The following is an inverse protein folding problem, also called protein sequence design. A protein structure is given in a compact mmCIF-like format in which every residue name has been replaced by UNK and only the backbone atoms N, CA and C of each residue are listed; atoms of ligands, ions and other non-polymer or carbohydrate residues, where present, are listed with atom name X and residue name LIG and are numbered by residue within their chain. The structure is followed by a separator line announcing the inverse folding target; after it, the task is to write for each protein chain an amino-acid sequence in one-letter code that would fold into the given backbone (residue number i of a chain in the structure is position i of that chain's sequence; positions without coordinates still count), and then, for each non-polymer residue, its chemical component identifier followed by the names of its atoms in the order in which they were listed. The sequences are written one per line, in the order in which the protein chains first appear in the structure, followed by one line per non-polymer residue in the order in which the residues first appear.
data_IF_478108568052
#
_entry.id   IF_478108568052
#
_cell.length_a   1.000
_cell.length_b   1.000
_cell.length_c   1.000
_cell.angle_alpha   90.00
_cell.angle_beta   90.00
_cell.angle_gamma   90.00
#
_symmetry.space_group_name_H-M   'P 1'
#
loop_
_entity.id
_entity.type
_entity.pdbx_description
1 polymer ?
#
# COMPACT_ATOMS: atom_id res chain seq x y z
N UNK A 1 25.83 23.18 13.56
CA UNK A 1 25.39 21.81 13.65
C UNK A 1 25.92 20.81 12.91
N UNK A 2 26.11 19.35 12.35
CA UNK A 2 26.52 18.76 11.62
C UNK A 2 25.09 18.11 10.85
N UNK A 3 24.97 18.00 9.84
CA UNK A 3 23.15 17.49 9.40
C UNK A 3 23.69 16.04 9.11
N UNK A 4 22.57 15.16 9.60
CA UNK A 4 22.58 13.65 9.01
C UNK A 4 21.77 13.78 7.83
N UNK A 5 22.98 12.82 7.10
CA UNK A 5 22.76 12.03 5.29
C UNK A 5 22.41 10.98 5.45
N UNK A 6 21.12 10.24 4.81
CA UNK A 6 21.14 8.99 4.79
C UNK A 6 21.74 8.38 3.54
N UNK A 7 22.61 7.63 3.41
CA UNK A 7 23.78 6.91 2.52
C UNK A 7 22.59 6.76 1.43
N UNK A 8 21.37 5.81 1.97
CA UNK A 8 20.73 5.26 0.74
C UNK A 8 18.95 5.99 0.66
N UNK A 9 19.31 7.34 0.62
CA UNK A 9 18.40 8.17 0.56
C UNK A 9 17.12 8.31 -1.24
N UNK A 10 18.43 7.89 -1.76
CA UNK A 10 18.21 7.75 -3.07
C UNK A 10 17.21 6.41 -3.37
N UNK A 11 17.90 5.26 -2.70
CA UNK A 11 16.74 3.58 -2.65
C UNK A 11 15.41 3.81 -1.83
N UNK A 12 15.53 4.67 -0.87
CA UNK A 12 14.34 5.01 0.04
C UNK A 12 13.29 5.74 -0.88
N UNK A 13 13.90 7.16 -1.47
CA UNK A 13 12.77 7.41 -2.51
C UNK A 13 12.08 6.54 -4.15
N UNK A 14 13.31 5.78 -4.35
CA UNK A 14 12.75 4.82 -5.51
C UNK A 14 11.45 3.82 -4.83
N UNK A 15 11.72 3.48 -3.35
CA UNK A 15 10.77 2.20 -2.87
C UNK A 15 9.27 3.03 -2.12
N UNK A 16 9.49 4.25 -2.15
CA UNK A 16 8.47 5.46 -2.12
C UNK A 16 7.42 5.73 -2.90
N UNK A 17 8.32 5.86 -4.27
CA UNK A 17 7.75 6.08 -5.64
C UNK A 17 7.08 4.62 -5.88
N UNK A 18 7.73 3.89 -6.00
CA UNK A 18 7.18 2.20 -6.31
C UNK A 18 6.18 1.33 -5.59
N UNK A 19 5.91 2.27 -4.28
CA UNK A 19 4.91 1.55 -3.27
C UNK A 19 3.50 3.09 -4.02
N UNK A 20 4.10 4.00 -4.46
CA UNK A 20 2.80 4.84 -4.41
C UNK A 20 2.09 4.76 -5.99
N UNK A 21 3.35 4.09 -7.05
CA UNK A 21 2.90 3.33 -8.61
C UNK A 21 1.65 2.30 -7.74
N UNK A 22 2.36 1.30 -6.81
CA UNK A 22 1.65 -0.17 -6.50
C UNK A 22 0.21 -0.03 -5.84
N UNK A 23 0.55 1.48 -5.31
CA UNK A 23 -0.74 1.86 -4.53
C UNK A 23 -2.12 2.56 -5.35
N UNK A 24 -1.73 3.11 -6.57
CA UNK A 24 -2.37 3.88 -7.68
C UNK A 24 -2.87 2.67 -8.58
N UNK A 25 -1.73 1.51 -8.83
CA UNK A 25 -2.22 0.13 -9.54
C UNK A 25 -3.55 -0.48 -8.96
N UNK A 26 -3.36 -0.74 -7.50
CA UNK A 26 -4.39 -1.52 -6.76
C UNK A 26 -5.74 -0.80 -6.36
N UNK A 27 -5.85 0.67 -6.46
CA UNK A 27 -7.10 0.93 -6.86
C UNK A 27 -7.36 1.34 -7.97
N UNK A 28 -7.11 1.32 -8.99
CA UNK A 28 -7.39 0.91 -10.09
C UNK A 28 -7.91 -0.78 -10.53
N UNK A 29 -7.21 -1.23 -9.70
CA UNK A 29 -7.80 -3.07 -10.39
C UNK A 29 -8.83 -3.03 -9.26
N UNK A 30 -9.10 -2.51 -8.05
CA UNK A 30 -10.14 -2.21 -6.96
C UNK A 30 -11.84 -1.96 -7.84
N UNK A 31 -11.39 -0.69 -8.57
CA UNK A 31 -11.95 -0.03 -9.28
C UNK A 31 -12.92 -0.64 -10.57
N UNK A 32 -11.94 -1.84 -11.44
CA UNK A 32 -12.16 -2.64 -12.35
C UNK A 32 -12.83 -4.10 -11.62
N UNK A 33 -12.83 -4.41 -10.53
CA UNK A 33 -13.23 -5.45 -9.80
C UNK A 33 -14.67 -4.82 -9.35
N UNK A 34 -14.60 -4.17 -9.01
CA UNK A 34 -16.45 -3.56 -8.54
C UNK A 34 -16.97 -3.27 -9.69
N UNK A 35 -16.68 -3.11 -10.72
CA UNK A 35 -17.54 -2.86 -12.02
C UNK A 35 -17.74 -4.14 -12.18
N UNK A 36 -16.61 -5.09 -12.69
CA UNK A 36 -17.06 -6.52 -12.49
C UNK A 36 -18.38 -7.12 -11.68
N UNK A 37 -17.97 -7.15 -10.50
CA UNK A 37 -18.92 -7.20 -9.61
C UNK A 37 -20.35 -6.97 -9.89
N UNK A 38 -20.46 -5.78 -10.11
CA UNK A 38 -21.99 -5.05 -10.56
C UNK A 38 -22.93 -5.68 -11.41
N UNK A 39 -21.94 -5.66 -13.06
CA UNK A 39 -22.16 -6.13 -13.78
C UNK A 39 -22.59 -7.56 -13.70
N UNK A 40 -21.70 -8.56 -13.10
CA UNK A 40 -22.23 -9.90 -12.40
C UNK A 40 -23.42 -9.96 -11.85
N UNK A 41 -23.35 -9.21 -11.05
CA UNK A 41 -24.97 -8.96 -10.12
C UNK A 41 -26.17 -8.63 -10.86
N UNK A 42 -26.06 -7.54 -11.79
CA UNK A 42 -26.99 -6.98 -12.78
C UNK A 42 -27.31 -8.22 -14.20
N UNK A 43 -26.48 -9.33 -14.39
CA UNK A 43 -26.49 -10.34 -15.07
C UNK A 43 -27.46 -11.61 -14.72
N UNK A 44 -26.88 -11.68 -13.62
CA UNK A 44 -27.57 -12.67 -12.58
C UNK A 44 -29.14 -12.48 -12.39
N UNK A 45 -29.46 -11.30 -12.36
CA UNK A 45 -30.95 -10.34 -11.63
C UNK A 45 -31.62 -10.43 -13.44
N UNK A 46 -30.84 -10.18 -14.57
CA UNK A 46 -31.38 -10.71 -15.84
C UNK A 46 -31.75 -12.02 -15.70
N UNK A 47 -30.96 -12.87 -15.65
CA UNK A 47 -31.02 -14.63 -15.72
C UNK A 47 -32.36 -14.54 -15.24
N UNK A 48 -32.50 -14.71 -13.66
CA UNK A 48 -33.94 -14.91 -12.44
C UNK A 48 -34.76 -14.47 -13.38
N UNK A 49 -34.74 -13.32 -14.12
CA UNK A 49 -36.23 -12.61 -15.18
C UNK A 49 -36.28 -13.32 -16.05
N UNK A 50 -35.85 -13.49 -16.73
CA UNK A 50 -36.02 -14.97 -17.77
C UNK A 50 -36.13 -16.02 -17.29
N UNK A 51 -35.89 -16.38 -16.51
CA UNK A 51 -36.34 -17.86 -16.08
C UNK A 51 -37.72 -17.24 -15.37
N UNK A 52 -38.06 -16.75 -14.90
CA UNK A 52 -39.39 -16.40 -14.22
C UNK A 52 -40.29 -16.42 -15.41
N UNK A 53 -39.60 -15.20 -16.35
CA UNK A 53 -40.68 -15.91 -17.77
C UNK A 53 -40.76 -16.73 -18.58
N UNK A 54 -39.99 -17.84 -18.61
CA UNK A 54 -40.14 -19.37 -18.84
C UNK A 54 -41.17 -20.12 -18.55
N UNK A 55 -41.42 -19.52 -17.13
CA UNK A 55 -41.55 -20.39 -16.04
C UNK A 55 -43.66 -19.87 -16.24
N UNK A 56 -43.63 -18.50 -16.21
CA UNK A 56 -44.99 -18.01 -16.55
C UNK A 56 -45.38 -18.53 -17.87
N UNK A 57 -44.62 -18.27 -19.23
CA UNK A 57 -44.90 -18.50 -20.72
C UNK A 57 -45.42 -20.35 -20.20
N UNK A 58 -44.71 -21.02 -20.12
CA UNK A 58 -45.11 -22.58 -19.64
C UNK A 58 -46.20 -22.91 -19.03
N UNK A 59 -46.58 -21.29 -18.06
CA UNK A 59 -47.95 -22.37 -17.33
C UNK A 59 -49.28 -21.61 -18.22
N UNK A 60 -48.54 -20.42 -18.68
CA UNK A 60 -50.26 -19.68 -19.16
C UNK A 60 -50.27 -19.21 -20.69
N UNK A 61 -48.83 -18.73 -21.30
CA UNK A 61 -48.34 -18.50 -22.66
C UNK A 61 -47.94 -19.53 -23.66
N UNK A 62 -48.15 -20.65 -24.16
CA UNK A 62 -47.17 -21.97 -24.26
C UNK A 62 -46.71 -21.22 -25.28
N UNK A 63 -47.55 -20.74 -26.59
CA UNK A 63 -46.92 -20.09 -27.76
C UNK A 63 -45.29 -18.98 -27.57
N UNK A 64 -45.59 -18.65 -26.66
CA UNK A 64 -44.42 -17.57 -25.97
C UNK A 64 -43.02 -18.20 -25.48
N UNK A 65 -43.52 -20.26 -25.52
CA UNK A 65 -42.62 -20.17 -24.58
C UNK A 65 -40.95 -20.52 -24.88
N UNK A 66 -41.23 -21.19 -26.45
CA UNK A 66 -39.80 -20.93 -27.21
C UNK A 66 -38.84 -20.30 -27.10
N UNK A 67 -39.92 -18.98 -27.57
CA UNK A 67 -39.25 -17.88 -27.13
C UNK A 67 -38.19 -17.22 -25.88
N UNK A 68 -38.97 -17.43 -24.69
CA UNK A 68 -38.36 -17.58 -23.47
C UNK A 68 -37.16 -18.37 -23.06
N UNK A 69 -37.48 -19.13 -23.52
CA UNK A 69 -36.07 -20.60 -23.38
C UNK A 69 -35.04 -20.49 -24.07
N UNK A 70 -34.93 -19.87 -25.40
CA UNK A 70 -33.60 -18.75 -26.28
C UNK A 70 -33.61 -17.70 -25.55
N UNK A 71 -34.03 -16.97 -24.75
CA UNK A 71 -33.70 -15.84 -24.22
C UNK A 71 -33.32 -16.29 -22.84
N UNK A 72 -33.78 -16.99 -22.09
CA UNK A 72 -32.87 -17.42 -20.63
C UNK A 72 -31.62 -18.16 -20.98
N UNK A 73 -31.42 -19.38 -22.58
CA UNK A 73 -30.45 -19.79 -22.73
C UNK A 73 -29.12 -18.63 -22.92
N UNK A 74 -29.85 -17.67 -23.63
CA UNK A 74 -28.75 -16.37 -23.79
C UNK A 74 -28.25 -15.67 -22.55
N UNK A 75 -29.23 -15.66 -22.09
CA UNK A 75 -28.70 -14.37 -20.50
C UNK A 75 -27.51 -15.24 -19.67
N UNK A 76 -28.48 -17.04 -19.59
CA UNK A 76 -27.01 -17.86 -18.80
C UNK A 76 -25.85 -17.70 -19.22
N UNK A 77 -25.81 -18.00 -20.76
CA UNK A 77 -24.38 -18.03 -21.85
C UNK A 77 -23.56 -16.11 -20.88
N UNK A 78 -24.11 -15.30 -21.10
CA UNK A 78 -23.64 -14.07 -20.81
C UNK A 78 -23.67 -14.06 -19.15
N UNK A 79 -24.10 -14.87 -18.15
CA UNK A 79 -23.80 -14.91 -16.77
C UNK A 79 -22.56 -15.91 -16.70
N UNK A 80 -22.37 -16.84 -17.24
CA UNK A 80 -20.83 -17.27 -17.59
C UNK A 80 -20.40 -16.72 -18.29
N UNK A 81 -20.36 -15.65 -18.76
CA UNK A 81 -18.73 -15.28 -19.34
C UNK A 81 -18.45 -13.98 -18.57
N UNK A 82 -19.51 -13.25 -18.10
CA UNK A 82 -19.02 -12.53 -16.58
C UNK A 82 -18.14 -12.67 -15.57
N UNK A 83 -18.60 -14.01 -15.38
CA UNK A 83 -18.35 -14.94 -13.80
C UNK A 83 -16.84 -15.30 -14.32
N UNK A 84 -16.55 -15.25 -15.81
CA UNK A 84 -15.15 -15.98 -16.04
C UNK A 84 -14.60 -14.53 -16.14
N UNK A 85 -15.08 -13.14 -16.24
CA UNK A 85 -14.71 -12.10 -16.80
C UNK A 85 -14.08 -11.75 -15.17
N UNK A 86 -15.03 -11.73 -14.02
CA UNK A 86 -14.50 -11.85 -12.54
C UNK A 86 -13.81 -12.79 -11.64
N UNK A 87 -13.85 -13.57 -12.58
CA UNK A 87 -12.14 -14.50 -11.69
C UNK A 87 -11.29 -14.22 -12.47
N UNK A 88 -11.07 -14.13 -13.63
CA UNK A 88 -10.23 -13.06 -14.22
C UNK A 88 -9.45 -11.96 -13.57
N UNK A 89 -10.42 -11.08 -13.06
CA UNK A 89 -10.24 -9.75 -12.41
C UNK A 89 -9.72 -10.22 -10.96
N UNK A 90 -10.54 -10.91 -10.42
CA UNK A 90 -9.87 -11.48 -9.13
C UNK A 90 -8.40 -11.72 -9.10
N UNK A 91 -7.98 -12.57 -10.36
CA UNK A 91 -5.94 -12.86 -9.93
C UNK A 91 -6.02 -11.74 -10.29
N UNK A 92 -6.28 -10.67 -11.06
CA UNK A 92 -5.25 -9.78 -11.29
C UNK A 92 -5.03 -8.80 -10.25
N UNK A 93 -6.64 -8.54 -9.49
CA UNK A 93 -6.02 -8.10 -8.19
C UNK A 93 -5.22 -8.50 -6.81
N UNK A 94 -5.23 -9.82 -7.14
CA UNK A 94 -4.85 -10.52 -5.93
C UNK A 94 -3.05 -10.62 -6.35
N UNK A 95 -2.69 -10.65 -7.83
CA UNK A 95 -1.05 -9.71 -8.17
C UNK A 95 -0.85 -8.22 -8.15
N UNK A 96 -1.81 -7.79 -8.42
CA UNK A 96 -2.14 -5.86 -7.46
C UNK A 96 -1.34 -5.94 -5.88
N UNK A 97 -2.28 -6.55 -5.49
CA UNK A 97 -2.03 -6.80 -3.47
C UNK A 97 -0.97 -7.53 -3.54
N UNK A 98 -0.45 -8.00 -4.31
CA UNK A 98 1.16 -8.81 -3.54
C UNK A 98 1.97 -7.58 -3.99
N UNK A 99 1.77 -7.21 -5.16
CA UNK A 99 2.60 -6.08 -5.18
C UNK A 99 3.26 -5.33 -4.37
N UNK A 100 2.11 -4.41 -3.73
CA UNK A 100 1.50 -3.29 -2.82
C UNK A 100 2.62 -3.53 -2.12
N UNK A 101 1.89 -5.30 -0.88
CA UNK A 101 2.53 -5.66 0.20
C UNK A 101 4.15 -5.66 0.40
N UNK A 102 4.55 -6.10 -0.91
CA UNK A 102 5.65 -6.22 -1.33
C UNK A 102 6.57 -4.69 -1.30
N UNK A 103 5.58 -3.70 -1.74
CA UNK A 103 6.69 -2.26 -2.21
C UNK A 103 6.56 -2.16 -0.69
N UNK A 104 5.07 -1.89 0.25
CA UNK A 104 5.01 -1.59 1.35
C UNK A 104 6.33 -1.94 2.86
N UNK A 105 6.67 -3.84 2.12
CA UNK A 105 7.68 -4.01 2.83
C UNK A 105 9.22 -3.65 2.79
N UNK A 106 9.26 -3.14 1.37
CA UNK A 106 10.94 -2.48 0.86
C UNK A 106 10.32 -1.00 1.61
N UNK A 107 9.33 -0.37 1.42
CA UNK A 107 9.68 1.16 1.94
C UNK A 107 10.00 1.10 3.46
N UNK A 108 9.51 0.29 4.54
CA UNK A 108 9.27 0.02 5.82
C UNK A 108 10.48 -0.37 5.88
N UNK A 109 11.52 -1.37 5.16
CA UNK A 109 13.11 -1.99 5.79
C UNK A 109 13.50 -0.46 5.29
N UNK A 110 13.41 0.44 4.40
CA UNK A 110 14.51 1.61 4.32
C UNK A 110 14.14 3.06 5.68
N UNK A 111 13.12 3.18 5.80
CA UNK A 111 12.60 3.71 6.82
C UNK A 111 13.20 3.49 8.14
N UNK A 112 13.00 1.74 8.17
CA UNK A 112 13.45 1.52 9.79
C UNK A 112 15.41 1.84 9.54
N UNK A 113 15.92 1.28 8.66
CA UNK A 113 17.19 1.26 8.63
C UNK A 113 17.71 3.08 8.65
N UNK A 114 17.12 4.39 8.23
CA UNK A 114 17.19 5.84 7.91
C UNK A 114 17.23 6.29 9.65
N UNK A 115 16.26 5.50 10.27
CA UNK A 115 15.85 5.55 11.92
C UNK A 115 17.26 5.40 12.67
N UNK A 116 17.16 3.94 12.30
CA UNK A 116 18.33 3.44 12.77
C UNK A 116 19.82 4.10 13.21
N UNK A 117 20.11 4.43 11.44
CA UNK A 117 20.96 5.22 11.71
C UNK A 117 21.40 6.80 12.08
N UNK A 118 19.91 7.60 11.63
CA UNK A 118 19.71 9.07 12.27
C UNK A 118 19.86 9.08 13.57
N UNK A 119 19.40 7.90 14.93
CA UNK A 119 19.76 7.80 16.06
C UNK A 119 21.33 7.43 16.68
N UNK A 120 21.80 6.17 15.96
CA UNK A 120 23.45 6.48 16.28
C UNK A 120 24.37 7.33 15.87
N UNK A 121 23.52 8.37 14.66
CA UNK A 121 24.68 9.56 14.54
C UNK A 121 23.68 10.63 15.70
N UNK A 122 22.77 10.88 15.96
CA UNK A 122 22.57 11.44 17.07
C UNK A 122 23.34 11.00 18.20
N UNK A 123 23.40 9.82 18.63
CA UNK A 123 24.12 9.61 20.05
C UNK A 123 25.90 10.08 19.57
N UNK A 124 26.23 9.76 18.79
CA UNK A 124 27.57 10.14 18.27
C UNK A 124 28.01 11.28 18.54
N UNK A 125 26.75 12.56 17.92
CA UNK A 125 27.38 14.46 18.29
C UNK A 125 26.82 14.70 19.36
N UNK A 126 26.23 13.84 20.21
CA UNK A 126 25.59 14.15 21.56
C UNK A 126 27.36 13.54 22.35
N UNK A 127 27.88 12.46 22.11
CA UNK A 127 28.88 12.42 22.71
C UNK A 127 29.82 13.32 22.38
N UNK A 128 30.35 13.76 21.38
CA UNK A 128 31.05 14.91 20.87
C UNK A 128 31.07 16.30 21.40
N UNK A 129 29.76 16.63 22.11
CA UNK A 129 29.50 17.57 22.73
C UNK A 129 30.05 17.38 23.92
N UNK A 130 29.47 16.51 24.69
CA UNK A 130 30.06 16.12 26.30
C UNK A 130 31.14 16.44 25.84
N UNK A 131 31.93 15.92 25.24
CA UNK A 131 33.47 15.72 25.30
C UNK A 131 34.10 16.70 25.31
N UNK A 132 33.81 17.61 24.27
CA UNK A 132 34.03 19.52 23.57
C UNK A 132 33.65 20.27 25.33
N UNK A 133 32.53 20.01 25.70
CA UNK A 133 32.14 20.39 27.29
C UNK A 133 33.49 19.83 27.82
N UNK A 134 33.49 18.40 28.34
CA UNK A 134 34.36 17.94 29.30
C UNK A 134 35.42 18.73 29.48
N UNK A 135 36.28 18.58 28.45
CA UNK A 135 37.30 19.73 28.03
C UNK A 135 37.32 20.95 28.22
N UNK A 136 36.85 21.70 28.03
CA UNK A 136 36.20 22.78 28.49
C UNK A 136 36.30 23.27 29.89
N UNK A 137 35.69 22.21 30.51
CA UNK A 137 35.36 22.37 31.50
C UNK A 137 36.77 22.01 32.87
N UNK A 138 37.28 21.42 32.41
CA UNK A 138 38.86 21.46 32.24
C UNK A 138 39.99 22.42 32.72
N UNK A 139 39.66 22.36 31.56
CA UNK A 139 40.43 24.16 31.01
C UNK A 139 40.08 25.15 31.88
N UNK A 140 39.27 25.42 31.90
CA UNK A 140 38.82 26.29 33.01
C UNK A 140 38.74 26.12 34.31
N UNK A 141 38.91 25.08 35.25
CA UNK A 141 38.97 24.59 36.40
C UNK A 141 40.57 24.69 36.23
N UNK A 142 41.60 24.47 35.52
CA UNK A 142 42.82 24.26 35.63
C UNK A 142 43.32 26.10 35.45
N UNK A 143 42.82 27.09 34.70
CA UNK A 143 43.07 28.43 34.91
C UNK A 143 42.37 29.13 36.04
N UNK A 144 41.66 28.59 36.21
CA UNK A 144 41.14 29.31 37.83
C UNK A 144 42.05 28.79 38.80
N UNK A 145 42.36 27.17 39.24
CA UNK A 145 43.37 27.27 40.15
C UNK A 145 44.89 28.09 39.96
N UNK A 146 45.21 28.30 38.69
CA UNK A 146 46.44 28.72 38.36
C UNK A 146 46.29 30.10 38.83
N UNK A 147 45.21 30.79 38.88
CA UNK A 147 44.90 32.33 39.34
C UNK A 147 45.07 32.56 40.86
N UNK A 148 44.38 31.33 41.41
CA UNK A 148 44.48 31.39 42.72
C UNK A 148 45.61 31.01 43.72
N UNK A 149 46.61 30.41 42.89
CA UNK A 149 47.76 30.11 43.09
C UNK A 149 49.09 31.24 42.92
N UNK A 150 48.28 32.17 42.06
CA UNK A 150 48.88 33.55 42.09
C UNK A 150 48.89 34.45 42.98
N UNK A 151 47.81 34.60 43.52
CA UNK A 151 46.84 35.37 44.14
C UNK A 151 47.52 35.50 45.70
N UNK A 152 48.39 33.95 46.19
CA UNK A 152 48.54 33.32 47.33
C UNK A 152 50.04 33.58 47.34
N UNK A 153 50.94 34.41 46.78
CA UNK A 153 52.09 34.99 46.88
C UNK A 153 52.56 36.31 46.65
#
# INVERSE_FOLDING_TARGET
MPRFRFRLEASLQLAEQNLEIAQREFAHEMQLWQACVRACASQQDRYKDAQEGQRVAGKHRPAELGSWQIFALEQRKRLIDRQRELMQQEAVMESARQVLLEAHRDTEKFQRLKEKQAAAFQVEELQKEQKGLDETGQVLHWHRQNLANLATK
#
